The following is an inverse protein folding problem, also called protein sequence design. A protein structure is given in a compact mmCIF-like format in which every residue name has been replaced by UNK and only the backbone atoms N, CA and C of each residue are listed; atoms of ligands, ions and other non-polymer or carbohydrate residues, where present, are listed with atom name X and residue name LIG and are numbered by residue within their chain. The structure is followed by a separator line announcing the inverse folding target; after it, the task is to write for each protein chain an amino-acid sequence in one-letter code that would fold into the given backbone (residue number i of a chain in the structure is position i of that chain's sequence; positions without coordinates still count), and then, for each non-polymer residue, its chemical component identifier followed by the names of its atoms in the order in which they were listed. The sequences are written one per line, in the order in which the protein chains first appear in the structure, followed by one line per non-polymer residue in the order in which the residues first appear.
data_IF_568433330081
#
_entry.id   IF_568433330081
#
_cell.length_a   1.000
_cell.length_b   1.000
_cell.length_c   1.000
_cell.angle_alpha   90.00
_cell.angle_beta   90.00
_cell.angle_gamma   90.00
#
_symmetry.space_group_name_H-M   'P 1'
#
loop_
_entity.id
_entity.type
_entity.pdbx_description
1 polymer ?
#
# COMPACT_ATOMS: atom_id res chain seq x y z
N UNK A 1 -5.02 -17.27 -0.87
CA UNK A 1 -3.72 -17.15 -2.04
C UNK A 1 -3.95 -15.87 -2.14
N UNK A 2 -2.01 -15.91 -2.13
CA UNK A 2 -1.32 -14.03 -1.89
C UNK A 2 -1.62 -13.28 -3.71
N UNK A 3 -1.80 -12.85 -4.27
CA UNK A 3 -1.54 -12.67 -5.67
C UNK A 3 -0.58 -11.08 -4.88
N UNK A 4 0.15 -11.11 -5.97
CA UNK A 4 1.08 -10.37 -6.01
C UNK A 4 0.77 -8.96 -7.49
N UNK A 5 0.54 -7.58 -7.49
CA UNK A 5 0.18 -7.31 -8.33
C UNK A 5 0.48 -5.55 -8.13
N UNK A 6 0.52 -4.96 -9.27
CA UNK A 6 1.12 -3.93 -9.08
C UNK A 6 -0.11 -2.99 -8.05
N UNK A 7 0.60 -2.33 -7.02
CA UNK A 7 -0.15 -1.00 -6.20
C UNK A 7 -0.97 0.13 -7.33
N UNK A 8 -2.14 0.36 -7.11
CA UNK A 8 -3.39 0.81 -7.31
C UNK A 8 -3.61 2.22 -6.46
N UNK A 9 -3.80 3.42 -6.94
CA UNK A 9 -4.68 4.60 -6.18
C UNK A 9 -5.84 3.77 -4.98
N UNK A 10 -6.13 2.41 -5.14
CA UNK A 10 -7.26 2.23 -4.93
C UNK A 10 -6.46 1.04 -3.61
N UNK A 11 -5.48 1.42 -3.34
CA UNK A 11 -4.52 0.27 -2.81
C UNK A 11 -4.08 0.85 -1.31
N UNK A 12 -4.13 2.41 -1.53
CA UNK A 12 -3.54 3.39 -0.74
C UNK A 12 -4.19 3.04 1.18
N UNK A 13 -5.44 3.18 1.10
CA UNK A 13 -5.81 2.96 2.17
C UNK A 13 -5.63 1.45 2.90
N UNK A 14 -5.09 0.37 2.03
CA UNK A 14 -4.62 -0.84 2.71
C UNK A 14 -3.31 -0.40 3.07
N UNK A 15 -2.14 0.29 2.25
CA UNK A 15 -1.25 -0.08 2.80
C UNK A 15 -0.78 1.08 3.81
N UNK A 16 -1.47 2.04 4.11
CA UNK A 16 -1.56 2.74 4.97
C UNK A 16 -1.66 1.96 6.60
N UNK A 17 -2.76 0.78 6.81
CA UNK A 17 -3.14 0.33 7.25
C UNK A 17 -1.98 -0.63 7.64
N UNK A 18 -1.29 -1.07 6.57
CA UNK A 18 -0.36 -2.44 7.08
C UNK A 18 1.15 -1.52 7.53
N UNK A 19 1.37 -0.25 7.16
CA UNK A 19 2.51 0.33 7.45
C UNK A 19 2.34 1.02 9.05
N UNK A 20 1.14 1.41 9.37
CA UNK A 20 0.78 1.91 10.68
C UNK A 20 0.75 0.48 11.90
N UNK A 21 0.67 -0.81 11.05
CA UNK A 21 0.33 -1.81 11.87
C UNK A 21 1.84 -2.29 12.25
N UNK A 22 2.75 -2.15 11.03
CA UNK A 22 4.02 -2.88 10.70
C UNK A 22 4.98 -2.05 11.88
N UNK A 23 4.75 -0.90 11.34
CA UNK A 23 5.74 0.41 11.83
C UNK A 23 4.99 1.50 12.80
N UNK A 24 4.86 0.83 13.94
CA UNK A 24 3.77 1.83 14.79
C UNK A 24 4.84 3.30 15.16
N UNK A 25 5.69 3.44 14.61
CA UNK A 25 6.39 5.19 15.07
C UNK A 25 6.51 5.85 14.06
N UNK A 26 5.57 4.74 12.51
CA UNK A 26 5.86 6.32 11.51
C UNK A 26 4.39 7.53 11.88
N UNK A 27 4.98 8.57 11.26
CA UNK A 27 3.85 9.70 11.44
C UNK A 27 3.01 9.49 10.74
N UNK A 28 1.74 9.42 11.17
CA UNK A 28 0.27 9.23 10.46
C UNK A 28 0.27 10.53 9.35
N UNK A 29 0.92 11.55 9.50
CA UNK A 29 0.50 12.99 8.74
C UNK A 29 1.50 12.82 7.10
N UNK A 30 2.42 11.25 7.01
CA UNK A 30 2.72 11.27 5.49
C UNK A 30 2.01 10.43 5.23
N UNK A 31 0.96 10.45 5.18
CA UNK A 31 -0.28 9.77 3.98
C UNK A 31 -0.30 10.36 2.42
N UNK A 32 0.29 11.46 2.51
CA UNK A 32 0.45 11.51 1.38
C UNK A 32 1.66 11.37 0.38
N UNK A 33 2.43 11.12 1.20
CA UNK A 33 3.75 10.24 0.27
C UNK A 33 3.66 9.05 -0.58
N UNK A 34 2.26 8.01 -0.36
CA UNK A 34 2.32 6.79 -0.86
C UNK A 34 1.25 7.27 -2.27
N UNK A 35 0.60 8.53 -2.35
CA UNK A 35 -0.39 9.22 -3.19
C UNK A 35 1.06 9.36 -4.07
N UNK A 36 1.53 10.36 -3.85
CA UNK A 36 2.46 10.58 -5.24
C UNK A 36 3.56 9.56 -5.50
N UNK A 37 3.54 8.67 -4.45
CA UNK A 37 4.81 7.16 -5.08
C UNK A 37 4.54 6.55 -6.04
N UNK A 38 2.66 6.79 -5.89
CA UNK A 38 1.75 5.51 -6.85
C UNK A 38 1.86 6.39 -8.00
N UNK A 39 1.67 7.66 -8.34
CA UNK A 39 1.49 8.80 -9.48
C UNK A 39 3.13 8.79 -10.24
N UNK A 40 3.81 9.40 -9.40
CA UNK A 40 4.52 9.36 -10.16
C UNK A 40 5.78 8.35 -10.32
N UNK A 41 6.13 6.98 -9.36
CA UNK A 41 7.18 5.75 -10.22
C UNK A 41 5.67 4.92 -9.89
N UNK A 42 4.58 4.97 -10.98
CA UNK A 42 3.62 3.25 -10.65
C UNK A 42 4.03 2.15 -11.00
N UNK A 43 5.78 1.98 -11.43
CA UNK A 43 6.18 0.69 -11.64
C UNK A 43 7.06 0.27 -10.51
N UNK A 44 7.21 1.11 -9.66
CA UNK A 44 7.56 0.57 -8.38
C UNK A 44 7.51 -0.12 -7.36
N UNK A 45 5.96 0.67 -7.25
CA UNK A 45 4.93 -0.30 -5.84
C UNK A 45 4.64 -1.65 -6.70
N UNK A 46 4.11 -2.44 -5.69
CA UNK A 46 2.99 -3.58 -5.48
C UNK A 46 2.84 -3.85 -4.51
N UNK A 47 1.69 -4.66 -4.08
CA UNK A 47 0.67 -4.87 -3.09
C UNK A 47 0.75 -6.27 -2.95
N UNK A 48 1.19 -6.45 -1.84
CA UNK A 48 0.30 -8.67 -1.91
C UNK A 48 -0.76 -8.62 -1.76
N UNK A 49 -1.99 -8.86 -1.95
CA UNK A 49 -2.96 -9.33 -1.44
C UNK A 49 -3.72 -10.82 -1.16
N UNK A 50 -4.29 -10.75 -0.08
CA UNK A 50 -4.88 -11.97 0.19
C UNK A 50 -6.14 -12.25 -0.94
N UNK A 51 -6.24 -13.07 -1.87
CA UNK A 51 -7.56 -13.00 -2.58
C UNK A 51 -9.17 -13.65 -1.52
N UNK A 52 -8.34 -14.07 -0.60
CA UNK A 52 -9.42 -15.04 0.51
C UNK A 52 -10.23 -16.08 0.12
N UNK A 53 -8.89 -16.97 0.45
CA UNK A 53 -10.11 -18.26 0.50
C UNK A 53 -11.44 -18.69 1.31
N UNK A 54 -12.26 -18.54 -0.19
CA UNK A 54 -13.62 -18.38 0.22
C UNK A 54 -14.09 -19.48 1.15
#
# INVERSE_FOLDING_TARGET
MFDIRKATMHDIPGIQACDFLCFPEEDPRDSYYYEDCIVFWPKLFFVAVDQGTR
#
